data_IF_913598757334
#
_entry.id   IF_913598757334
#
_cell.length_a   1.000
_cell.length_b   1.000
_cell.length_c   1.000
_cell.angle_alpha   90.00
_cell.angle_beta   90.00
_cell.angle_gamma   90.00
#
_symmetry.space_group_name_H-M   'P 1'
#
loop_
_entity.id
_entity.type
_entity.pdbx_description
1 polymer ?
#
# COMPACT_ATOMS: atom_id res chain seq x y z
N UNK A 1 -69.79 35.47 -1.14
CA UNK A 1 -68.78 34.38 -2.70
C UNK A 1 -67.54 33.61 -1.81
N UNK A 2 -67.65 32.66 -2.14
CA UNK A 2 -65.92 32.07 -1.63
C UNK A 2 -65.22 31.66 -2.68
N UNK A 3 -64.22 31.85 -2.32
CA UNK A 3 -62.62 31.58 -2.70
C UNK A 3 -62.45 30.35 -2.53
N UNK A 4 -62.49 29.29 -4.13
CA UNK A 4 -62.12 27.99 -4.27
C UNK A 4 -60.58 28.34 -4.29
N UNK A 5 -59.36 27.88 -3.75
CA UNK A 5 -58.29 27.95 -3.89
C UNK A 5 -58.29 26.12 -4.14
N UNK A 6 -57.94 26.36 -5.53
CA UNK A 6 -57.49 24.73 -6.36
C UNK A 6 -55.89 24.77 -5.86
N UNK A 7 -55.89 23.90 -4.94
CA UNK A 7 -54.44 23.64 -4.77
C UNK A 7 -53.82 22.56 -6.09
N UNK A 8 -52.97 23.00 -6.96
CA UNK A 8 -52.27 22.69 -8.09
C UNK A 8 -51.78 21.18 -7.41
N UNK A 9 -52.38 20.13 -7.41
CA UNK A 9 -51.78 18.86 -7.36
C UNK A 9 -51.06 18.72 -8.24
N UNK A 10 -49.64 18.95 -8.03
CA UNK A 10 -48.23 18.72 -8.87
C UNK A 10 -48.38 17.19 -8.97
N UNK A 11 -48.73 16.25 -10.18
CA UNK A 11 -48.77 15.28 -10.59
C UNK A 11 -47.30 14.50 -10.17
N UNK A 12 -47.07 14.03 -9.47
CA UNK A 12 -45.66 13.40 -9.55
C UNK A 12 -45.38 12.68 -10.98
N UNK A 13 -44.22 12.56 -11.62
CA UNK A 13 -44.08 11.33 -12.78
C UNK A 13 -43.36 10.15 -12.64
N UNK A 14 -44.22 9.44 -11.96
CA UNK A 14 -43.42 8.14 -11.94
C UNK A 14 -42.58 7.25 -13.17
N UNK A 15 -42.73 7.36 -14.21
CA UNK A 15 -42.23 6.60 -14.81
C UNK A 15 -40.93 7.89 -15.11
N UNK A 16 -40.67 9.38 -14.83
CA UNK A 16 -39.32 10.07 -14.97
C UNK A 16 -38.74 9.63 -14.11
N UNK A 17 -39.14 9.35 -12.18
CA UNK A 17 -38.95 9.05 -11.16
C UNK A 17 -37.75 7.62 -11.35
N UNK A 18 -38.42 6.70 -12.59
CA UNK A 18 -37.84 5.42 -12.26
C UNK A 18 -36.72 5.14 -13.49
N UNK A 19 -36.89 6.02 -14.34
CA UNK A 19 -36.06 6.11 -15.53
C UNK A 19 -34.66 6.98 -14.60
N UNK A 20 -34.80 7.82 -14.13
CA UNK A 20 -33.61 8.54 -13.29
C UNK A 20 -33.37 7.54 -12.15
N UNK A 21 -34.15 6.63 -11.60
CA UNK A 21 -33.43 5.37 -10.61
C UNK A 21 -32.46 4.84 -11.08
N UNK A 22 -33.00 3.66 -12.59
CA UNK A 22 -32.36 3.33 -13.13
C UNK A 22 -30.75 3.54 -13.66
N UNK A 23 -31.39 5.10 -14.08
CA UNK A 23 -29.52 5.76 -14.73
C UNK A 23 -28.57 5.64 -13.54
N UNK A 24 -29.56 5.93 -12.19
CA UNK A 24 -28.44 6.08 -11.32
C UNK A 24 -27.61 4.83 -10.71
N UNK A 25 -28.99 4.03 -10.53
CA UNK A 25 -28.29 2.58 -10.92
C UNK A 25 -27.19 1.76 -11.47
N UNK A 26 -27.50 1.67 -12.81
CA UNK A 26 -26.72 1.72 -13.92
C UNK A 26 -24.97 2.34 -13.46
N UNK A 27 -25.36 3.33 -13.31
CA UNK A 27 -23.77 4.36 -13.02
C UNK A 27 -22.89 3.84 -11.89
N UNK A 28 -23.64 3.42 -10.85
CA UNK A 28 -23.01 3.44 -9.03
C UNK A 28 -22.91 1.53 -9.31
N UNK A 29 -23.26 0.97 -10.83
CA UNK A 29 -22.97 -0.47 -10.32
C UNK A 29 -21.85 -0.32 -11.67
N UNK A 30 -21.60 0.29 -12.58
CA UNK A 30 -20.08 0.42 -13.59
C UNK A 30 -19.00 0.84 -12.44
N UNK A 31 -19.31 1.82 -11.67
CA UNK A 31 -18.22 2.13 -10.94
C UNK A 31 -17.82 1.15 -9.80
N UNK A 32 -18.66 1.00 -9.29
CA UNK A 32 -18.58 -0.62 -8.06
C UNK A 32 -17.65 -1.73 -8.91
N UNK A 33 -18.15 -1.71 -10.46
CA UNK A 33 -17.62 -3.16 -10.78
C UNK A 33 -15.85 -2.36 -11.07
N UNK A 34 -15.81 -1.37 -11.70
CA UNK A 34 -14.56 -1.00 -12.57
C UNK A 34 -13.44 -0.95 -11.29
N UNK A 35 -13.70 -0.04 -10.21
CA UNK A 35 -13.24 -0.34 -8.69
C UNK A 35 -13.22 -1.40 -7.71
N UNK A 36 -13.44 -2.37 -7.34
CA UNK A 36 -14.02 -3.11 -6.70
C UNK A 36 -13.85 -5.03 -7.31
N UNK A 37 -14.30 -4.77 -8.68
CA UNK A 37 -13.61 -6.58 -9.29
C UNK A 37 -12.25 -6.08 -9.36
N UNK A 38 -11.75 -7.39 -8.71
CA UNK A 38 -10.57 -7.31 -8.68
C UNK A 38 -10.27 -7.71 -10.27
N UNK A 39 -9.35 -6.74 -11.14
CA UNK A 39 -8.82 -7.00 -12.51
C UNK A 39 -8.32 -8.36 -12.73
N UNK A 40 -7.80 -9.11 -13.68
CA UNK A 40 -7.00 -10.00 -13.79
C UNK A 40 -5.55 -9.63 -13.51
N UNK A 41 -5.21 -10.21 -12.29
CA UNK A 41 -4.08 -9.92 -12.26
C UNK A 41 -2.95 -9.59 -13.49
N UNK A 42 -2.86 -8.34 -14.26
CA UNK A 42 -2.01 -8.29 -14.71
C UNK A 42 -0.48 -9.07 -14.58
N UNK A 43 -0.17 -9.96 -15.27
CA UNK A 43 0.89 -10.97 -14.61
C UNK A 43 1.64 -9.72 -14.01
N UNK A 44 2.23 -9.62 -13.04
CA UNK A 44 2.93 -8.63 -12.95
C UNK A 44 4.64 -9.04 -13.33
N UNK A 45 5.03 -8.81 -14.01
CA UNK A 45 6.46 -8.92 -14.68
C UNK A 45 7.49 -8.46 -13.50
N UNK A 46 7.56 -9.03 -12.51
CA UNK A 46 8.16 -8.44 -11.35
C UNK A 46 9.73 -8.65 -12.22
N UNK A 47 10.39 -7.06 -12.46
CA UNK A 47 11.05 -6.62 -12.36
C UNK A 47 12.53 -7.54 -12.10
N UNK A 48 13.30 -8.45 -12.84
CA UNK A 48 14.26 -9.23 -12.93
C UNK A 48 15.05 -9.04 -11.39
N UNK A 49 15.41 -7.44 -11.03
CA UNK A 49 15.92 -6.87 -10.08
C UNK A 49 15.13 -7.06 -8.61
N UNK A 50 14.01 -7.10 -8.78
CA UNK A 50 13.06 -7.66 -7.54
C UNK A 50 13.52 -9.30 -7.32
N UNK A 51 13.08 -9.96 -8.17
CA UNK A 51 13.69 -11.61 -8.36
C UNK A 51 14.89 -11.75 -7.47
N UNK A 52 15.91 -11.41 -7.67
CA UNK A 52 17.08 -11.17 -6.79
C UNK A 52 17.22 -11.04 -5.60
N UNK A 53 16.33 -10.08 -5.00
CA UNK A 53 15.73 -9.82 -3.61
C UNK A 53 15.34 -10.56 -3.27
N UNK A 54 14.52 -11.50 -4.01
CA UNK A 54 13.85 -12.25 -3.30
C UNK A 54 14.79 -13.61 -2.87
N UNK A 55 15.27 -14.10 -4.11
CA UNK A 55 16.32 -14.85 -3.80
C UNK A 55 17.74 -14.74 -2.24
N UNK A 56 17.91 -13.57 -2.36
CA UNK A 56 18.85 -13.12 -1.04
C UNK A 56 17.78 -13.04 0.00
N UNK A 57 16.85 -12.83 0.08
CA UNK A 57 15.92 -12.76 1.49
C UNK A 57 15.84 -14.11 1.89
N UNK A 58 16.18 -15.37 0.90
CA UNK A 58 16.02 -16.19 1.80
C UNK A 58 17.26 -17.19 2.27
N UNK A 59 18.53 -16.19 1.77
CA UNK A 59 19.73 -17.05 2.54
C UNK A 59 19.22 -16.51 4.62
N UNK A 60 19.29 -18.00 4.67
CA UNK A 60 19.50 -17.46 6.34
C UNK A 60 20.77 -17.72 6.54
N UNK A 61 21.53 -16.49 6.87
CA UNK A 61 22.56 -16.20 7.47
C UNK A 61 22.49 -17.08 8.96
N UNK A 62 23.56 -17.78 9.11
CA UNK A 62 23.62 -18.29 10.55
C UNK A 62 25.05 -17.42 11.43
N UNK A 63 24.89 -16.79 12.01
CA UNK A 63 26.00 -15.73 12.61
C UNK A 63 27.35 -16.91 13.46
N UNK A 64 26.60 -17.68 13.98
CA UNK A 64 27.20 -18.54 14.74
C UNK A 64 28.21 -19.59 14.13
N UNK A 65 27.80 -20.01 12.61
CA UNK A 65 29.01 -20.42 11.80
C UNK A 65 30.00 -19.32 11.01
N UNK A 66 29.66 -18.36 11.15
CA UNK A 66 30.60 -17.19 10.46
C UNK A 66 31.72 -17.03 11.67
N UNK A 67 31.16 -16.51 12.58
CA UNK A 67 32.26 -16.24 13.81
C UNK A 67 32.82 -17.87 14.47
N UNK A 68 32.70 -19.13 14.11
CA UNK A 68 33.43 -20.11 14.08
C UNK A 68 34.24 -20.56 13.08
N UNK A 69 34.42 -20.27 12.34
CA UNK A 69 34.94 -20.40 10.64
C UNK A 69 36.69 -20.25 11.34
N UNK A 70 37.40 -20.90 10.79
CA UNK A 70 38.86 -21.40 10.63
C UNK A 70 39.70 -19.88 10.43
N UNK A 71 38.95 -19.85 9.23
CA UNK A 71 39.13 -18.63 8.32
C UNK A 71 39.44 -17.19 9.42
N UNK A 72 38.50 -16.75 9.97
CA UNK A 72 38.03 -15.69 10.72
C UNK A 72 39.05 -15.46 12.44
N UNK A 73 38.85 -17.03 12.59
CA UNK A 73 39.80 -17.04 13.98
C UNK A 73 41.34 -17.37 13.63
N UNK A 74 41.93 -17.00 12.71
CA UNK A 74 43.60 -16.92 12.13
C UNK A 74 43.32 -15.63 11.85
N UNK A 75 42.47 -14.93 11.42
CA UNK A 75 42.80 -13.34 11.39
C UNK A 75 43.42 -12.67 12.18
N UNK A 76 44.49 -12.19 12.67
CA UNK A 76 45.51 -11.46 13.86
C UNK A 76 44.41 -9.78 13.19
N UNK A 77 43.94 -9.51 14.53
CA UNK A 77 43.80 -7.99 14.13
C UNK A 77 45.02 -7.08 14.04
N UNK A 78 45.32 -6.40 13.56
CA UNK A 78 46.17 -5.61 13.25
C UNK A 78 46.71 -4.42 13.49
N UNK A 79 44.85 -4.12 13.68
CA UNK A 79 44.70 -2.68 14.26
C UNK A 79 44.42 -2.21 15.65
N UNK A 80 45.40 -1.34 16.18
CA UNK A 80 44.79 -1.30 17.09
C UNK A 80 43.20 -0.51 17.84
N UNK A 81 43.05 -0.93 18.98
CA UNK A 81 41.28 -0.96 19.09
C UNK A 81 41.21 0.83 19.25
N UNK A 82 40.25 1.02 18.31
CA UNK A 82 40.01 2.14 18.52
C UNK A 82 39.20 2.86 19.53
N UNK A 83 40.23 3.27 20.55
CA UNK A 83 39.14 3.88 21.52
C UNK A 83 38.53 5.37 21.40
N UNK A 84 37.03 4.84 21.31
CA UNK A 84 36.27 6.30 21.01
C UNK A 84 36.77 7.17 21.55
N UNK A 85 36.95 8.24 21.42
CA UNK A 85 37.49 9.62 21.59
C UNK A 85 35.99 10.26 21.88
N UNK A 86 36.12 10.71 23.31
CA UNK A 86 34.91 10.75 23.80
C UNK A 86 34.46 12.10 23.02
N UNK A 87 33.08 11.88 22.80
CA UNK A 87 32.29 12.95 21.71
C UNK A 87 32.33 13.98 22.16
N UNK A 88 32.70 15.07 21.48
CA UNK A 88 32.85 16.49 22.15
C UNK A 88 31.87 17.50 21.53
N UNK A 89 30.92 16.52 20.44
CA UNK A 89 29.67 17.13 19.70
C UNK A 89 28.59 16.57 20.54
N UNK A 90 28.16 17.78 21.82
CA UNK A 90 26.55 17.55 21.94
C UNK A 90 25.46 16.91 21.12
N UNK A 91 24.82 16.34 21.08
CA UNK A 91 23.63 16.38 19.94
C UNK A 91 23.02 17.44 20.29
N UNK A 92 22.65 18.08 18.68
CA UNK A 92 22.04 19.34 18.22
C UNK A 92 20.27 19.03 18.02
N UNK A 93 20.08 17.97 18.64
CA UNK A 93 18.58 17.32 18.60
C UNK A 93 17.92 17.21 19.91
N UNK A 94 18.74 17.10 20.89
CA UNK A 94 18.46 17.40 22.48
C UNK A 94 18.01 18.67 22.98
#
# INVERSE_FOLDING_TARGET
>A
MAILIEEEKRKINWFALIVVLAIVAALTAAVYYFFFTNPPLIEVVVPGRLKMLEETSRIKLNPAEILDSPALKNLKIQVPELVPESAFNPNPFK
#
